data_IF_363537101226
#
_entry.id   IF_363537101226
#
_cell.length_a   1.000
_cell.length_b   1.000
_cell.length_c   1.000
_cell.angle_alpha   90.00
_cell.angle_beta   90.00
_cell.angle_gamma   90.00
#
_symmetry.space_group_name_H-M   'P 1'
#
loop_
_entity.id
_entity.type
_entity.pdbx_description
1 polymer ?
#
# COMPACT_ATOMS: atom_id res chain seq x y z
N UNK A 1 12.79 8.93 -14.61
CA UNK A 1 11.86 9.91 -13.42
C UNK A 1 11.27 8.35 -12.01
N UNK A 2 11.73 8.77 -10.51
CA UNK A 2 12.62 8.09 -9.76
C UNK A 2 10.83 7.64 -8.50
N UNK A 3 9.90 8.18 -8.97
CA UNK A 3 8.72 8.31 -8.76
C UNK A 3 7.66 7.68 -9.44
N UNK A 4 7.00 6.76 -8.48
CA UNK A 4 5.97 6.00 -9.52
C UNK A 4 5.15 6.44 -9.88
N UNK A 5 4.49 6.41 -11.40
CA UNK A 5 3.59 7.02 -12.12
C UNK A 5 2.02 6.36 -11.88
N UNK A 6 1.06 7.07 -11.70
CA UNK A 6 0.03 6.25 -12.02
C UNK A 6 -0.33 5.61 -12.69
N UNK A 7 -1.10 3.93 -12.38
CA UNK A 7 -1.41 2.69 -12.97
C UNK A 7 -0.96 1.61 -12.26
N UNK A 8 -1.38 0.85 -12.77
CA UNK A 8 -0.94 -0.74 -12.64
C UNK A 8 0.77 -1.14 -12.77
N UNK A 9 1.21 -1.81 -11.98
CA UNK A 9 2.50 -2.31 -12.51
C UNK A 9 2.54 -3.37 -12.33
N UNK A 10 1.92 -4.42 -12.30
CA UNK A 10 0.93 -5.68 -12.03
C UNK A 10 0.58 -5.86 -12.97
N UNK A 11 -0.02 -7.19 -13.68
CA UNK A 11 -0.88 -8.19 -14.77
C UNK A 11 -1.96 -7.92 -13.70
N UNK A 12 -1.98 -8.73 -12.57
CA UNK A 12 -3.06 -8.74 -11.86
C UNK A 12 -3.72 -7.40 -11.16
N UNK A 13 -4.88 -7.26 -11.61
CA UNK A 13 -5.41 -6.08 -10.98
C UNK A 13 -6.55 -6.15 -9.49
N UNK A 14 -6.67 -5.67 -8.74
CA UNK A 14 -7.65 -5.19 -7.43
C UNK A 14 -8.72 -5.34 -7.80
N UNK A 15 -9.42 -6.67 -7.30
CA UNK A 15 -10.91 -6.64 -7.21
C UNK A 15 -11.75 -5.44 -6.78
N UNK A 16 -13.29 -5.34 -7.19
CA UNK A 16 -14.25 -4.74 -6.85
C UNK A 16 -14.09 -4.30 -5.26
N UNK A 17 -13.80 -5.22 -4.18
CA UNK A 17 -14.06 -5.32 -3.10
C UNK A 17 -12.75 -4.95 -1.77
N UNK A 18 -11.70 -5.55 -3.39
CA UNK A 18 -10.23 -4.48 -2.91
C UNK A 18 -9.83 -3.55 -3.38
N UNK A 19 -10.92 -2.83 -4.09
CA UNK A 19 -10.89 -1.54 -4.28
C UNK A 19 -11.93 -0.62 -3.32
N UNK A 20 -12.81 -1.02 -2.81
CA UNK A 20 -13.22 -1.14 -1.44
C UNK A 20 -12.54 -0.97 -0.14
N UNK A 21 -11.06 -1.59 -0.32
CA UNK A 21 -10.31 -1.93 1.02
C UNK A 21 -9.20 -0.38 0.78
N UNK A 22 -9.04 -0.20 -0.91
CA UNK A 22 -7.78 0.65 -0.91
C UNK A 22 -8.63 1.76 -0.80
N UNK A 23 -9.85 2.09 -1.11
CA UNK A 23 -10.52 3.52 -0.51
C UNK A 23 -10.53 3.45 0.86
N UNK A 24 -10.75 3.25 1.57
CA UNK A 24 -11.22 2.68 2.81
C UNK A 24 -9.96 3.19 3.86
N UNK A 25 -8.68 2.48 3.37
CA UNK A 25 -7.91 2.19 3.57
C UNK A 25 -6.61 3.35 3.97
N UNK A 26 -7.24 4.27 2.43
CA UNK A 26 -6.52 5.49 1.97
C UNK A 26 -6.47 6.44 2.87
N UNK A 27 -7.83 6.69 3.03
CA UNK A 27 -8.61 7.86 3.84
C UNK A 27 -7.73 7.86 5.19
N UNK A 28 -7.58 6.91 6.31
CA UNK A 28 -6.94 6.44 6.86
C UNK A 28 -5.73 6.35 7.20
N UNK A 29 -5.12 6.42 6.54
CA UNK A 29 -3.74 6.17 6.30
C UNK A 29 -3.06 7.52 6.32
N UNK A 30 -4.06 8.61 5.27
CA UNK A 30 -3.62 9.75 5.71
C UNK A 30 -3.80 10.75 6.47
N UNK A 31 -4.99 10.15 7.14
CA UNK A 31 -5.30 10.74 8.87
C UNK A 31 -4.03 10.40 9.97
N UNK A 32 -3.80 8.95 9.57
CA UNK A 32 -2.57 8.64 10.25
C UNK A 32 -0.91 9.46 10.10
N UNK A 33 -0.44 9.67 9.14
CA UNK A 33 0.53 10.68 7.98
C UNK A 33 -0.10 12.09 8.65
N UNK A 34 -1.21 12.51 8.56
CA UNK A 34 -1.57 14.38 9.14
C UNK A 34 -1.26 13.70 10.58
N UNK A 35 -1.06 13.03 11.41
CA UNK A 35 -1.27 12.93 13.08
C UNK A 35 0.39 12.51 13.04
N UNK A 36 1.13 12.54 12.18
CA UNK A 36 2.95 11.83 11.99
C UNK A 36 3.04 10.70 12.65
N UNK A 37 1.92 9.80 12.88
CA UNK A 37 1.81 8.54 13.35
C UNK A 37 2.81 7.27 12.77
N UNK A 38 2.32 7.41 11.22
CA UNK A 38 3.34 6.44 10.15
C UNK A 38 1.84 6.68 8.98
N UNK A 39 2.58 6.26 7.74
CA UNK A 39 2.34 6.36 6.08
C UNK A 39 1.47 4.76 5.70
N UNK A 40 1.18 3.59 6.59
CA UNK A 40 0.64 2.18 6.21
C UNK A 40 -0.42 2.12 6.98
N UNK A 41 -1.51 1.62 6.50
CA UNK A 41 -2.52 1.02 7.00
C UNK A 41 -2.67 -0.67 6.33
N UNK A 42 -3.47 -1.68 7.24
CA UNK A 42 -3.49 -2.84 6.33
C UNK A 42 -5.18 -3.22 6.48
N UNK A 43 -6.09 -3.25 5.83
CA UNK A 43 -7.19 -3.36 5.46
C UNK A 43 -7.75 -4.74 4.83
N UNK A 44 -8.73 -5.94 5.05
CA UNK A 44 -9.53 -6.68 5.00
C UNK A 44 -10.92 -6.27 5.30
N UNK A 45 -11.73 -6.72 4.14
CA UNK A 45 -13.22 -6.03 3.95
C UNK A 45 -13.48 -5.00 4.79
N UNK A 46 -12.84 -4.08 4.76
CA UNK A 46 -13.30 -2.70 5.60
C UNK A 46 -13.04 -2.54 7.02
N UNK A 47 -11.90 -3.76 7.02
CA UNK A 47 -11.97 -4.08 9.25
C UNK A 47 -10.46 -3.36 8.40
N UNK A 48 -9.66 -2.59 9.62
CA UNK A 48 -8.62 -1.91 9.88
C UNK A 48 -7.59 -3.36 10.86
N UNK A 49 -7.02 -3.88 9.96
CA UNK A 49 -6.37 -4.98 10.37
C UNK A 49 -4.69 -4.19 11.51
N UNK A 50 -4.00 -3.47 10.53
CA UNK A 50 -2.76 -3.09 11.53
C UNK A 50 -2.63 -1.54 10.76
N UNK A 51 -1.87 -0.46 11.90
CA UNK A 51 -1.70 0.51 11.39
C UNK A 51 -0.55 0.38 11.83
N UNK A 52 0.73 1.09 10.48
CA UNK A 52 2.57 1.32 10.96
C UNK A 52 2.21 2.64 12.04
N UNK A 53 3.17 2.35 12.59
CA UNK A 53 3.58 3.09 13.48
C UNK A 53 5.40 3.11 13.28
N UNK A 54 6.01 3.20 14.82
CA UNK A 54 7.69 3.47 14.78
C UNK A 54 8.23 1.99 14.26
N UNK A 55 7.28 0.83 14.44
CA UNK A 55 8.06 -0.76 14.13
C UNK A 55 8.14 -0.20 12.38
N UNK A 56 7.77 0.51 11.86
CA UNK A 56 8.06 0.32 10.19
C UNK A 56 6.99 -0.71 9.73
N UNK A 57 6.83 -0.39 8.07
CA UNK A 57 6.21 -0.98 7.18
C UNK A 57 6.04 -2.73 7.11
N UNK A 58 7.05 -3.04 7.01
CA UNK A 58 7.37 -4.77 6.90
C UNK A 58 7.02 -5.29 8.33
N UNK A 59 7.09 -4.64 9.71
CA UNK A 59 7.05 -5.31 10.61
C UNK A 59 5.68 -5.41 11.16
N UNK A 60 4.79 -4.07 10.21
CA UNK A 60 3.39 -4.05 10.17
C UNK A 60 2.41 -4.88 9.17
N UNK A 61 2.80 -4.87 8.11
CA UNK A 61 2.27 -6.14 7.32
C UNK A 61 2.66 -7.68 8.43
N UNK A 62 3.59 -8.05 8.63
CA UNK A 62 3.71 -9.34 9.07
C UNK A 62 2.93 -9.36 10.40
N UNK A 63 2.49 -8.35 11.15
CA UNK A 63 1.85 -8.41 12.69
C UNK A 63 0.43 -8.60 11.72
N UNK A 64 0.28 -8.26 10.64
CA UNK A 64 -1.00 -7.76 10.28
C UNK A 64 -1.58 -9.46 9.85
N UNK A 65 -0.15 -10.34 8.93
CA UNK A 65 -0.49 -11.83 8.90
C UNK A 65 -0.79 -12.66 10.16
N UNK A 66 -0.19 -12.32 10.83
CA UNK A 66 -0.52 -12.97 12.27
C UNK A 66 -2.19 -12.88 12.64
N UNK A 67 -2.54 -11.82 12.84
CA UNK A 67 -3.88 -10.95 13.21
C UNK A 67 -5.16 -11.62 11.69
N UNK A 68 -4.46 -11.57 10.37
CA UNK A 68 -5.58 -12.00 9.75
C UNK A 68 -5.09 -12.96 9.29
N UNK A 69 -5.24 -14.18 9.64
CA UNK A 69 -4.64 -15.92 9.17
C UNK A 69 -5.14 -16.40 7.77
N UNK A 70 -6.25 -16.03 7.38
CA UNK A 70 -6.98 -16.19 6.07
C UNK A 70 -6.25 -15.45 5.13
N UNK A 71 -5.55 -14.39 5.36
CA UNK A 71 -4.80 -13.94 4.25
C UNK A 71 -6.12 -12.78 3.43
N UNK A 72 -5.23 -12.48 2.26
CA UNK A 72 -6.63 -11.69 1.31
C UNK A 72 -6.10 -10.30 2.01
N UNK A 73 -5.70 -9.56 2.44
CA UNK A 73 -5.51 -8.14 2.70
C UNK A 73 -4.75 -7.50 1.86
N UNK A 74 -5.73 -6.21 1.91
CA UNK A 74 -4.60 -4.77 0.87
C UNK A 74 -3.79 -3.96 2.07
N UNK A 75 -2.77 -3.36 1.33
CA UNK A 75 -1.59 -2.62 2.20
C UNK A 75 -1.70 -1.66 1.44
N UNK A 76 -2.34 -0.53 2.33
CA UNK A 76 -2.15 1.13 1.89
C UNK A 76 -1.40 1.89 2.44
N UNK A 77 -0.16 2.13 1.51
CA UNK A 77 1.15 3.01 1.85
C UNK A 77 0.45 4.65 0.83
N UNK A 78 0.53 5.48 1.89
CA UNK A 78 0.50 6.98 1.08
C UNK A 78 1.66 8.02 1.79
N UNK A 79 1.71 8.77 1.06
CA UNK A 79 3.00 10.22 1.77
C UNK A 79 2.61 10.93 2.89
N UNK A 80 2.77 11.26 4.01
CA UNK A 80 2.37 12.40 5.15
C UNK A 80 2.24 13.47 4.22
N UNK A 81 0.92 14.13 4.65
CA UNK A 81 0.99 15.39 3.88
C UNK A 81 1.78 16.41 4.21
N UNK A 82 2.43 16.53 5.17
CA UNK A 82 3.65 17.09 5.71
C UNK A 82 5.35 16.65 5.26
N UNK A 83 5.40 15.64 4.29
CA UNK A 83 6.61 14.71 3.86
C UNK A 83 7.11 15.97 3.47
N UNK A 84 8.57 15.62 3.85
CA UNK A 84 9.64 16.54 3.43
C UNK A 84 10.52 15.35 2.50
N UNK A 85 10.16 15.60 1.12
CA UNK A 85 10.17 14.61 -0.41
C UNK A 85 11.80 14.76 -0.34
N UNK A 86 12.76 15.34 0.68
CA UNK A 86 14.23 15.97 0.13
C UNK A 86 15.07 14.77 0.88
N UNK A 87 14.62 14.36 2.16
CA UNK A 87 15.23 13.99 3.07
C UNK A 87 14.65 12.40 3.52
N UNK A 88 13.13 12.22 3.37
CA UNK A 88 12.19 10.53 3.48
C UNK A 88 10.98 10.90 2.48
N UNK A 89 10.89 9.95 1.39
CA UNK A 89 10.42 9.82 0.52
C UNK A 89 9.77 8.44 1.17
N UNK A 90 8.61 7.85 1.36
CA UNK A 90 7.86 6.97 1.13
C UNK A 90 8.49 5.86 -0.57
N UNK A 91 8.95 4.49 0.45
CA UNK A 91 9.78 3.53 -0.38
C UNK A 91 8.98 2.82 -0.13
N UNK A 92 9.09 1.32 -0.99
CA UNK A 92 8.50 0.06 -1.61
C UNK A 92 10.25 -0.59 -2.36
N UNK A 93 10.07 -1.97 -2.09
CA UNK A 93 11.07 -2.06 -2.75
C UNK A 93 10.78 -4.19 -2.62
N UNK A 94 11.67 -4.65 -3.10
CA UNK A 94 11.29 -6.63 -3.04
C UNK A 94 11.18 -7.17 -1.69
N UNK A 95 12.06 -6.60 -0.43
CA UNK A 95 11.56 -7.12 0.52
C UNK A 95 9.87 -6.88 1.32
N UNK A 96 9.50 -5.61 1.14
CA UNK A 96 8.16 -5.47 0.99
C UNK A 96 7.22 -6.63 0.56
N UNK A 97 7.71 -6.70 -0.84
CA UNK A 97 6.85 -7.90 -1.57
C UNK A 97 6.74 -9.04 -1.04
N UNK A 98 8.09 -9.61 -0.95
CA UNK A 98 8.39 -10.56 -0.20
C UNK A 98 7.42 -10.83 1.33
N UNK A 99 7.77 -9.77 2.00
CA UNK A 99 6.78 -10.00 3.64
C UNK A 99 5.18 -9.56 3.08
N UNK A 100 4.79 -9.39 2.09
CA UNK A 100 3.55 -9.47 1.84
C UNK A 100 3.25 -10.61 1.31
N UNK A 101 3.89 -11.64 0.75
CA UNK A 101 3.48 -12.80 -0.08
C UNK A 101 3.43 -13.94 1.47
N UNK A 102 4.68 -14.02 2.07
CA UNK A 102 4.95 -14.43 3.51
C UNK A 102 3.19 -14.46 4.84
N UNK A 103 3.34 -13.33 4.49
CA UNK A 103 2.00 -12.67 5.44
C UNK A 103 0.48 -12.73 4.88
N UNK A 104 0.28 -12.94 3.75
CA UNK A 104 -0.76 -13.92 2.91
C UNK A 104 -1.65 -12.20 2.27
N UNK A 105 -0.68 -11.02 1.70
CA UNK A 105 -0.81 -9.75 1.55
C UNK A 105 -1.28 -9.66 0.04
N UNK A 106 -2.58 -9.45 -0.67
CA UNK A 106 -2.99 -9.84 -2.17
C UNK A 106 -2.85 -8.17 -3.03
N UNK A 107 -2.90 -6.99 -1.84
CA UNK A 107 -2.76 -6.05 -2.78
C UNK A 107 -1.77 -4.93 -2.19
N UNK A 108 -1.15 -4.26 -2.87
CA UNK A 108 -0.41 -2.74 -2.74
C UNK A 108 -1.06 -1.69 -3.34
N UNK A 109 -1.34 -0.82 -2.39
CA UNK A 109 -1.85 0.43 -3.15
C UNK A 109 -0.81 1.73 -2.70
N UNK A 110 -0.16 2.21 -3.43
CA UNK A 110 0.73 3.10 -2.99
C UNK A 110 0.53 4.63 -4.02
N UNK A 111 0.81 5.94 -3.35
CA UNK A 111 0.78 6.82 -3.87
C UNK A 111 1.79 7.49 -5.14
N UNK A 112 0.90 7.67 -6.53
CA UNK A 112 1.56 8.04 -7.81
C UNK A 112 2.06 9.34 -7.46
N UNK A 113 3.53 10.00 -8.01
CA UNK A 113 4.01 10.92 -8.03
C UNK A 113 4.26 10.75 -6.58
N UNK A 114 4.44 10.35 -5.26
CA UNK A 114 4.79 10.47 -3.75
C UNK A 114 5.66 9.41 -3.45
N UNK A 115 6.03 7.88 -4.10
CA UNK A 115 6.17 6.50 -3.61
C UNK A 115 7.48 6.54 -4.82
N UNK A 116 8.85 5.92 -4.00
CA UNK A 116 10.02 5.69 -5.19
C UNK A 116 9.71 3.84 -4.86
N UNK A 117 9.77 3.41 -5.93
CA UNK A 117 10.00 1.70 -5.94
C UNK A 117 11.24 1.49 -6.37
N UNK A 118 11.91 0.88 -5.60
CA UNK A 118 13.03 0.34 -5.66
C UNK A 118 13.07 -1.22 -6.60
N UNK A 119 13.71 -1.17 -7.74
CA UNK A 119 13.83 -2.04 -8.71
C UNK A 119 12.52 -2.67 -9.17
N UNK A 120 11.85 -1.55 -10.01
CA UNK A 120 10.17 -1.35 -10.10
C UNK A 120 10.08 -2.76 -10.80
N UNK A 121 11.09 -3.20 -11.81
CA UNK A 121 10.80 -3.89 -13.03
C UNK A 121 10.81 -5.47 -12.26
N UNK A 122 11.81 -5.50 -11.34
CA UNK A 122 11.92 -7.09 -10.46
C UNK A 122 10.80 -7.15 -9.07
N UNK A 123 10.64 -5.62 -8.85
CA UNK A 123 9.18 -6.05 -8.00
C UNK A 123 8.33 -6.09 -8.70
N UNK A 124 7.88 -5.52 -9.80
CA UNK A 124 6.74 -6.18 -10.68
C UNK A 124 6.51 -7.51 -10.89
N UNK A 125 7.79 -7.96 -11.45
CA UNK A 125 7.81 -9.67 -11.86
C UNK A 125 7.58 -10.51 -10.79
N UNK A 126 8.23 -10.18 -9.26
CA UNK A 126 8.24 -11.10 -7.86
C UNK A 126 6.31 -10.73 -7.53
N UNK A 127 6.00 -9.52 -7.88
CA UNK A 127 4.43 -9.80 -7.32
C UNK A 127 3.64 -9.97 -7.98
N UNK A 128 4.07 -10.20 -9.36
CA UNK A 128 3.14 -10.74 -10.16
C UNK A 128 3.39 -12.97 -10.29
N UNK A 129 4.61 -13.33 -9.88
CA UNK A 129 4.46 -14.76 -9.34
C UNK A 129 4.13 -14.65 -8.12
N UNK A 130 3.88 -13.62 -6.93
CA UNK A 130 3.00 -14.25 -5.79
C UNK A 130 1.32 -13.97 -6.11
N UNK A 131 1.25 -13.21 -6.94
CA UNK A 131 -0.13 -12.98 -7.58
C UNK A 131 -0.67 -11.61 -6.69
N UNK A 132 0.26 -10.60 -5.83
CA UNK A 132 0.15 -9.71 -5.40
C UNK A 132 -0.46 -8.65 -6.55
N UNK A 133 -1.04 -8.14 -6.36
CA UNK A 133 -1.93 -6.66 -7.61
C UNK A 133 -0.49 -5.28 -7.17
N UNK A 134 -0.27 -4.90 -7.45
CA UNK A 134 0.33 -3.35 -7.26
C UNK A 134 -0.23 -2.11 -7.63
N UNK A 135 -0.68 -1.24 -7.63
CA UNK A 135 -1.36 -0.36 -8.23
C UNK A 135 -1.11 0.70 -7.58
N UNK A 136 -0.19 2.18 -8.29
CA UNK A 136 -0.19 3.28 -7.97
C UNK A 136 -1.64 4.30 -8.25
N UNK A 137 -1.96 4.59 -7.66
CA UNK A 137 -3.97 5.40 -7.33
C UNK A 137 -2.83 6.88 -6.76
N UNK A 138 -4.15 8.18 -7.84
CA UNK A 138 -3.81 9.78 -7.12
C UNK A 138 -5.01 9.63 -6.39
N UNK A 139 -4.83 11.00 -5.53
CA UNK A 139 -5.29 11.14 -4.77
C UNK A 139 -6.89 11.48 -5.31
N UNK A 140 -7.02 12.52 -6.39
CA UNK A 140 -7.89 12.89 -6.78
C UNK A 140 -9.11 11.84 -7.56
N UNK A 141 -8.67 10.51 -7.90
CA UNK A 141 -9.02 9.85 -8.19
C UNK A 141 -10.15 8.85 -7.29
N UNK A 142 -9.08 8.50 -6.29
CA UNK A 142 -10.18 8.08 -5.04
C UNK A 142 -11.39 9.08 -4.48
N UNK A 143 -11.20 10.32 -4.45
CA UNK A 143 -12.00 11.26 -4.17
C UNK A 143 -13.21 11.23 -5.03
N UNK A 144 -12.90 10.97 -6.04
CA UNK A 144 -13.76 10.57 -7.30
C UNK A 144 -14.87 9.25 -7.17
N UNK A 145 -13.90 8.26 -7.18
CA UNK A 145 -14.79 6.82 -6.92
C UNK A 145 -15.51 6.73 -5.53
N UNK A 146 -15.03 7.64 -4.45
CA UNK A 146 -16.01 7.39 -3.04
C UNK A 146 -17.53 8.27 -3.44
N UNK A 147 -17.53 9.29 -4.04
CA UNK A 147 -18.21 10.08 -4.71
C UNK A 147 -19.50 9.11 -5.84
N UNK A 148 -19.19 8.07 -6.54
CA UNK A 148 -20.14 7.58 -6.94
C UNK A 148 -20.56 6.43 -6.44
#
# INVERSE_FOLDING_TARGET
>A
ELLVKHGFLTSRRPTTSQWQDINFGWELAREMGRLDIGQTVVVNDSAVIAVEAIEGTDRCIRRAGELCRRGGFTVVKVAKPQQDMRFDVPTVGLETIKTMHEAGGKVLAIEAGMTIIIDPEEVAKLADRFGIAIVAVNAKELELHAAA
#
